data_IF_329342758066
#
_entry.id   IF_329342758066
#
_cell.length_a   1.000
_cell.length_b   1.000
_cell.length_c   1.000
_cell.angle_alpha   90.00
_cell.angle_beta   90.00
_cell.angle_gamma   90.00
#
_symmetry.space_group_name_H-M   'P 1'
#
loop_
_entity.id
_entity.type
_entity.pdbx_description
1 polymer ?
#
# COMPACT_ATOMS: atom_id res chain seq x y z
N UNK A 1 11.68 -16.63 26.92
CA UNK A 1 11.16 -16.65 25.63
C UNK A 1 11.60 -17.66 25.06
N UNK A 2 10.69 -18.94 24.39
CA UNK A 2 11.33 -20.13 23.12
C UNK A 2 11.30 -19.34 22.32
N UNK A 3 11.33 -20.23 21.00
CA UNK A 3 11.52 -20.20 19.80
C UNK A 3 9.97 -19.93 19.40
N UNK A 4 9.13 -20.90 20.09
CA UNK A 4 7.83 -20.49 19.43
C UNK A 4 7.02 -19.66 19.95
N UNK A 5 7.58 -19.08 20.93
CA UNK A 5 6.84 -17.68 21.80
C UNK A 5 7.52 -16.47 20.87
N UNK A 6 8.44 -16.67 20.27
CA UNK A 6 9.04 -15.16 19.22
C UNK A 6 8.00 -15.72 17.59
N UNK A 7 8.22 -16.56 17.09
CA UNK A 7 7.48 -16.73 16.02
C UNK A 7 5.85 -16.61 15.82
N UNK A 8 5.46 -16.75 17.03
CA UNK A 8 4.06 -16.75 17.44
C UNK A 8 3.92 -15.28 17.67
N UNK A 9 4.53 -14.64 18.25
CA UNK A 9 4.62 -12.62 18.42
C UNK A 9 4.53 -12.18 17.36
N UNK A 10 5.67 -13.15 16.19
CA UNK A 10 5.87 -12.27 14.60
C UNK A 10 4.54 -12.57 14.30
N UNK A 11 4.31 -13.68 13.83
CA UNK A 11 2.50 -13.78 13.23
C UNK A 11 1.60 -13.17 13.73
N UNK A 12 1.19 -12.94 14.97
CA UNK A 12 0.61 -11.94 15.63
C UNK A 12 1.30 -10.18 15.05
N UNK A 13 2.27 -9.90 15.01
CA UNK A 13 2.73 -8.53 14.12
C UNK A 13 2.13 -8.88 13.09
N UNK A 14 2.26 -9.37 12.27
CA UNK A 14 1.93 -9.79 10.71
C UNK A 14 0.24 -9.39 10.24
N UNK A 15 -0.51 -10.06 11.64
CA UNK A 15 -1.90 -9.87 11.15
C UNK A 15 -2.45 -8.24 11.32
N UNK A 16 -1.79 -7.78 12.51
CA UNK A 16 -1.85 -6.44 12.83
C UNK A 16 -1.23 -5.50 12.21
N UNK A 17 -0.06 -6.29 11.25
CA UNK A 17 0.30 -5.37 9.95
C UNK A 17 -0.88 -5.13 9.01
N UNK A 18 -1.39 -6.27 8.70
CA UNK A 18 -2.04 -6.90 7.81
C UNK A 18 -3.45 -5.76 7.44
N UNK A 19 -4.03 -5.53 9.12
CA UNK A 19 -5.30 -4.88 9.67
C UNK A 19 -5.01 -3.59 8.91
N UNK A 20 -3.44 -2.84 9.54
CA UNK A 20 -3.26 -1.54 9.27
C UNK A 20 -3.10 -1.59 7.58
N UNK A 21 -2.41 -2.17 7.25
CA UNK A 21 -2.58 -2.11 5.34
C UNK A 21 -3.40 -2.21 4.98
N UNK A 22 -4.57 -3.19 5.39
CA UNK A 22 -6.29 -3.23 4.72
C UNK A 22 -6.97 -1.24 5.20
N UNK A 23 -6.51 -0.68 6.18
CA UNK A 23 -6.74 0.37 6.63
C UNK A 23 -6.54 1.76 6.00
N UNK A 24 -4.84 1.57 5.95
CA UNK A 24 -4.72 2.88 4.63
C UNK A 24 -4.69 2.24 3.57
N UNK A 25 -4.82 1.57 3.12
CA UNK A 25 -5.80 1.01 1.17
C UNK A 25 -6.73 2.07 1.31
N UNK A 26 -7.58 1.40 2.22
CA UNK A 26 -8.63 2.21 2.24
C UNK A 26 -9.00 3.49 1.98
N UNK A 27 -7.69 4.20 2.74
CA UNK A 27 -7.61 5.50 3.28
C UNK A 27 -7.20 6.20 1.56
N UNK A 28 -6.53 5.49 0.73
CA UNK A 28 -5.54 5.78 -0.46
C UNK A 28 -7.04 5.62 -1.46
N UNK A 29 -8.59 4.77 -1.27
CA UNK A 29 -9.42 4.91 -1.85
C UNK A 29 -10.35 6.00 -1.68
N UNK A 30 -10.21 7.32 -0.57
CA UNK A 30 -11.23 8.17 -0.55
C UNK A 30 -10.85 9.19 -1.40
N UNK A 31 -11.93 10.10 -1.42
CA UNK A 31 -12.19 11.05 -2.92
C UNK A 31 -11.86 12.55 -2.06
N UNK A 32 -10.21 12.82 -2.21
CA UNK A 32 -9.49 13.84 -1.11
C UNK A 32 -10.35 15.45 -2.22
N UNK A 33 -10.50 15.03 -2.90
CA UNK A 33 -11.04 16.50 -3.72
C UNK A 33 -12.58 16.77 -3.46
N UNK A 34 -13.69 16.01 -2.77
CA UNK A 34 -14.78 16.02 -2.36
C UNK A 34 -14.24 16.00 -0.54
N UNK A 35 -13.36 15.26 0.14
CA UNK A 35 -12.90 15.76 1.59
C UNK A 35 -12.52 16.98 1.78
N UNK A 36 -11.96 17.77 1.03
CA UNK A 36 -11.00 19.02 0.86
C UNK A 36 -12.28 20.32 0.76
N UNK A 37 -13.63 19.73 0.27
CA UNK A 37 -14.50 20.88 -0.27
C UNK A 37 -14.86 21.31 -1.02
N UNK A 38 -13.85 20.49 -2.42
CA UNK A 38 -14.08 20.80 -3.92
C UNK A 38 -15.73 19.82 -4.36
N UNK A 39 -15.74 20.46 -5.43
CA UNK A 39 -17.06 19.61 -6.30
C UNK A 39 -16.45 19.40 -7.73
N UNK A 40 -17.11 18.82 -8.15
CA UNK A 40 -16.76 18.04 -9.68
C UNK A 40 -17.53 19.16 -10.37
N UNK A 41 -17.16 18.89 -11.45
CA UNK A 41 -17.58 20.11 -12.44
C UNK A 41 -17.75 21.82 -12.29
N UNK A 42 -17.67 22.19 -10.91
CA UNK A 42 -17.75 23.57 -10.42
C UNK A 42 -16.25 23.96 -10.35
N UNK A 43 -16.89 25.28 -11.61
CA UNK A 43 -15.60 26.54 -11.45
C UNK A 43 -15.09 27.15 -10.41
N UNK A 44 -13.90 26.83 -9.89
CA UNK A 44 -13.46 28.11 -8.54
C UNK A 44 -12.15 28.83 -9.50
N UNK A 45 -12.18 30.25 -8.99
CA UNK A 45 -11.53 31.27 -9.01
C UNK A 45 -9.86 30.48 -9.33
N UNK A 46 -9.06 31.02 -9.98
CA UNK A 46 -7.57 30.35 -9.50
C UNK A 46 -6.83 31.98 -8.61
N UNK A 47 -6.85 31.55 -7.86
CA UNK A 47 -6.58 32.85 -6.80
C UNK A 47 -5.54 31.21 -5.49
N UNK A 48 -5.21 32.32 -4.18
CA UNK A 48 -4.83 31.80 -3.54
C UNK A 48 -5.13 30.76 -2.26
N UNK A 49 -6.92 31.38 -1.94
CA UNK A 49 -7.90 29.95 -1.29
C UNK A 49 -8.10 28.74 -2.05
N UNK A 50 -7.85 28.93 -3.44
CA UNK A 50 -8.27 27.58 -4.19
C UNK A 50 -7.11 26.93 -4.34
N UNK A 51 -5.97 27.50 -4.64
CA UNK A 51 -4.90 27.28 -4.68
C UNK A 51 -3.77 26.27 -2.84
N UNK A 52 -4.64 26.87 -1.77
CA UNK A 52 -4.52 26.62 -0.35
C UNK A 52 -5.40 25.06 -0.70
N UNK A 53 -6.34 24.97 -0.77
CA UNK A 53 -7.37 23.67 -0.97
C UNK A 53 -6.82 22.79 -1.97
N UNK A 54 -6.11 22.92 -3.29
CA UNK A 54 -5.28 21.81 -3.94
C UNK A 54 -4.10 21.34 -3.33
N UNK A 55 -3.29 22.21 -2.15
CA UNK A 55 -2.00 21.57 -1.94
C UNK A 55 -2.32 20.93 -0.43
N UNK A 56 -3.52 20.84 0.27
CA UNK A 56 -4.11 20.49 0.89
C UNK A 56 -4.69 18.72 -0.02
N UNK A 57 -4.89 19.11 -0.41
CA UNK A 57 -5.45 17.55 -1.45
C UNK A 57 -4.22 17.01 -2.00
N UNK A 58 -3.04 17.44 -2.62
CA UNK A 58 -1.80 16.70 -2.50
C UNK A 58 -1.30 16.64 -1.56
N UNK A 59 -1.05 16.80 -0.31
CA UNK A 59 -0.56 16.57 0.99
C UNK A 59 -1.19 15.39 1.29
N UNK A 60 -2.65 15.32 1.44
CA UNK A 60 -3.66 14.71 2.32
C UNK A 60 -3.25 12.85 0.81
N UNK A 61 -3.30 12.91 -0.21
CA UNK A 61 -2.90 11.86 -0.96
C UNK A 61 -1.57 11.34 -0.44
N UNK A 62 -0.72 12.25 -1.00
CA UNK A 62 0.89 11.85 -0.67
C UNK A 62 0.95 11.33 1.31
N UNK A 63 0.59 11.62 2.20
CA UNK A 63 0.17 11.57 3.73
C UNK A 63 -0.34 9.96 3.53
N UNK A 64 -1.27 9.29 2.88
CA UNK A 64 -2.14 8.18 3.04
C UNK A 64 -0.97 7.13 1.88
N UNK A 65 -0.54 7.79 1.16
CA UNK A 65 0.36 6.97 0.20
C UNK A 65 1.83 6.40 0.86
N UNK A 66 2.41 7.33 1.84
CA UNK A 66 3.57 7.43 2.70
C UNK A 66 2.82 6.14 3.66
N UNK A 67 1.57 6.39 4.34
CA UNK A 67 1.27 5.12 5.51
C UNK A 67 1.11 3.91 4.93
N UNK A 68 0.42 3.59 3.54
CA UNK A 68 0.75 2.40 2.66
C UNK A 68 1.67 2.04 2.56
N UNK A 69 2.98 2.67 1.60
CA UNK A 69 4.21 1.84 1.43
C UNK A 69 4.82 1.24 3.27
N UNK A 70 4.79 2.38 3.95
CA UNK A 70 5.53 2.10 5.33
C UNK A 70 5.28 1.02 5.82
N UNK A 71 3.78 0.91 6.02
CA UNK A 71 3.03 -0.48 6.44
C UNK A 71 3.16 -1.67 5.40
N UNK A 72 3.38 -1.34 4.07
CA UNK A 72 4.02 -2.49 3.24
C UNK A 72 5.21 -3.12 3.68
N UNK A 73 5.93 -2.03 4.13
CA UNK A 73 7.88 -2.24 4.67
C UNK A 73 7.59 -3.07 5.71
N UNK A 74 7.02 -2.92 6.75
CA UNK A 74 6.52 -3.49 8.51
C UNK A 74 6.52 -4.66 7.63
N UNK A 75 5.40 -4.92 7.32
CA UNK A 75 4.35 -6.38 6.85
C UNK A 75 5.92 -7.22 6.32
N UNK A 76 6.01 -7.01 5.53
CA UNK A 76 7.77 -7.75 4.49
C UNK A 76 8.58 -7.81 5.62
N UNK A 77 9.23 -6.90 6.59
CA UNK A 77 10.07 -7.16 7.60
C UNK A 77 9.54 -8.26 8.39
N UNK A 78 8.56 -8.01 9.31
CA UNK A 78 7.80 -9.00 10.28
C UNK A 78 8.09 -10.49 9.18
N UNK A 79 7.45 -10.68 7.70
CA UNK A 79 7.32 -11.80 7.29
C UNK A 79 8.77 -12.68 7.04
N UNK A 80 9.83 -11.57 6.15
CA UNK A 80 11.07 -11.97 6.90
C UNK A 80 11.44 -13.00 7.98
N UNK A 81 11.63 -11.95 8.99
CA UNK A 81 11.48 -12.02 10.59
C UNK A 81 11.20 -13.53 10.84
N UNK A 82 9.99 -13.60 10.26
CA UNK A 82 9.60 -15.36 10.75
C UNK A 82 10.23 -16.29 10.36
N UNK A 83 10.41 -16.53 8.64
CA UNK A 83 11.89 -17.29 8.08
C UNK A 83 12.91 -17.18 8.88
N UNK A 84 13.11 -16.10 9.10
CA UNK A 84 14.91 -16.60 10.20
C UNK A 84 14.47 -17.01 11.42
N UNK A 85 13.60 -16.65 12.07
CA UNK A 85 13.34 -17.78 13.75
C UNK A 85 12.68 -19.02 13.30
N UNK A 86 12.02 -19.46 11.78
CA UNK A 86 11.43 -20.79 11.78
C UNK A 86 12.86 -21.81 11.89
N UNK A 87 13.79 -21.07 11.20
CA UNK A 87 15.33 -21.86 10.34
C UNK A 87 16.19 -21.82 11.47
N UNK A 88 16.16 -21.23 12.66
CA UNK A 88 16.56 -20.94 14.15
C UNK A 88 16.30 -22.31 14.62
N UNK A 89 14.88 -22.42 14.68
CA UNK A 89 14.28 -23.25 16.04
C UNK A 89 14.09 -24.30 15.49
N UNK A 90 14.23 -24.81 14.04
CA UNK A 90 13.70 -26.18 13.47
C UNK A 90 15.01 -26.45 12.55
N UNK A 91 16.31 -26.27 12.49
CA UNK A 91 17.17 -26.53 11.84
C UNK A 91 16.76 -27.91 10.93
N UNK A 92 16.51 -28.99 10.87
CA UNK A 92 15.57 -29.72 10.41
C UNK A 92 14.87 -29.82 9.12
N UNK A 93 13.88 -28.51 8.82
CA UNK A 93 13.43 -28.42 8.25
C UNK A 93 13.39 -27.21 7.26
N UNK A 94 15.18 -26.77 7.34
CA UNK A 94 15.41 -25.50 7.19
C UNK A 94 15.33 -25.53 5.41
N UNK A 95 15.81 -26.59 4.94
CA UNK A 95 15.19 -26.52 3.46
C UNK A 95 13.85 -26.16 2.89
N UNK A 96 12.88 -26.66 3.92
CA UNK A 96 11.39 -26.37 3.60
C UNK A 96 11.29 -25.58 3.81
N UNK A 97 11.86 -24.55 4.83
CA UNK A 97 11.30 -23.24 5.28
C UNK A 97 12.12 -22.56 3.36
N UNK A 98 13.39 -22.58 3.35
CA UNK A 98 13.79 -21.72 2.02
C UNK A 98 13.25 -21.69 0.55
N UNK A 99 12.65 -22.84 1.03
CA UNK A 99 11.71 -23.57 -0.61
C UNK A 99 10.33 -22.91 -0.56
N UNK A 100 10.08 -22.60 1.09
CA UNK A 100 8.69 -21.66 0.96
C UNK A 100 8.42 -20.39 0.43
N UNK A 101 9.60 -19.69 1.15
CA UNK A 101 9.80 -17.80 1.29
C UNK A 101 10.95 -18.11 0.00
N UNK A 102 11.31 -18.40 -1.16
CA UNK A 102 12.08 -19.02 -2.35
C UNK A 102 11.61 -18.93 -3.15
N UNK A 103 10.41 -20.35 -3.61
CA UNK A 103 9.43 -20.53 -4.37
C UNK A 103 8.55 -19.47 -5.14
N UNK A 104 7.91 -19.28 -6.55
CA UNK A 104 6.93 -18.52 -7.17
C UNK A 104 5.73 -18.72 -6.47
N UNK A 105 5.33 -17.03 -6.00
CA UNK A 105 3.77 -17.45 -5.43
C UNK A 105 2.73 -16.91 -6.34
N UNK A 106 1.21 -16.39 -5.73
CA UNK A 106 0.21 -16.16 -6.98
C UNK A 106 0.97 -14.57 -7.83
N UNK A 107 1.04 -15.18 -8.98
CA UNK A 107 0.80 -14.31 -10.07
C UNK A 107 2.46 -14.02 -10.45
N UNK A 108 2.91 -15.24 -10.61
CA UNK A 108 4.50 -15.68 -11.78
C UNK A 108 5.38 -14.74 -10.25
N UNK A 109 5.41 -14.08 -9.32
CA UNK A 109 5.98 -13.05 -8.29
C UNK A 109 6.89 -13.66 -7.92
N UNK A 110 7.88 -13.23 -7.27
CA UNK A 110 8.66 -13.97 -6.16
C UNK A 110 8.09 -13.66 -5.01
N UNK A 111 8.08 -14.99 -3.79
CA UNK A 111 7.41 -14.03 -2.25
C UNK A 111 8.36 -12.95 -1.64
N UNK A 112 9.66 -13.24 -2.39
CA UNK A 112 11.02 -12.19 -2.14
C UNK A 112 11.03 -10.62 -3.00
N UNK A 113 10.16 -10.24 -3.90
CA UNK A 113 9.66 -9.43 -4.36
C UNK A 113 8.64 -8.22 -4.01
N UNK A 114 8.55 -8.60 -2.84
CA UNK A 114 7.24 -7.79 -2.15
C UNK A 114 8.25 -6.57 -1.93
N UNK A 115 9.10 -6.03 -1.41
CA UNK A 115 10.01 -4.91 -1.45
C UNK A 115 10.62 -4.84 -2.23
N UNK A 116 10.82 -5.23 -3.24
CA UNK A 116 11.65 -5.30 -4.23
C UNK A 116 10.84 -4.39 -5.49
N UNK A 117 9.84 -4.90 -5.72
CA UNK A 117 9.40 -4.66 -6.66
C UNK A 117 7.84 -3.86 -6.59
N UNK A 118 7.24 -3.40 -5.49
CA UNK A 118 6.67 -2.64 -4.78
C UNK A 118 6.96 -1.55 -5.01
N UNK A 119 8.16 -1.08 -6.06
CA UNK A 119 7.78 0.46 -6.22
C UNK A 119 6.58 0.13 -6.94
N UNK A 120 5.46 1.49 -6.51
CA UNK A 120 4.98 1.93 -6.95
C UNK A 120 5.31 2.36 -7.98
N UNK A 121 5.02 2.00 -9.38
CA UNK A 121 5.56 2.42 -10.85
C UNK A 121 5.08 4.04 -11.32
N UNK A 122 5.48 5.14 -10.51
CA UNK A 122 4.80 6.63 -10.26
C UNK A 122 4.25 6.60 -11.84
N UNK A 123 5.14 5.88 -13.22
CA UNK A 123 4.82 6.24 -14.33
C UNK A 123 3.45 5.78 -14.86
N UNK A 124 3.03 4.13 -14.34
CA UNK A 124 1.72 3.21 -14.36
C UNK A 124 0.68 4.01 -13.59
N UNK A 125 0.93 4.82 -12.55
CA UNK A 125 0.02 5.09 -11.34
C UNK A 125 -0.18 6.64 -11.41
N UNK A 126 0.65 7.48 -12.46
CA UNK A 126 0.56 8.69 -12.93
C UNK A 126 0.06 8.46 -14.30
N UNK A 127 -1.08 7.82 -14.72
CA UNK A 127 -2.41 8.08 -14.83
C UNK A 127 -3.94 9.24 -14.40
N UNK A 128 -3.25 9.57 -12.99
CA UNK A 128 -3.86 10.51 -12.27
C UNK A 128 -3.56 12.01 -13.06
N UNK A 129 -4.45 11.65 -14.30
CA UNK A 129 -4.86 13.05 -14.29
C UNK A 129 -6.03 13.87 -13.50
N UNK A 130 -6.08 14.44 -12.20
CA UNK A 130 -6.99 14.92 -12.04
C UNK A 130 -7.55 15.89 -13.25
N UNK A 131 -8.54 15.72 -13.86
CA UNK A 131 -9.07 16.82 -15.06
C UNK A 131 -9.05 18.16 -14.29
N UNK A 132 -7.79 19.06 -13.93
CA UNK A 132 -7.65 20.19 -13.45
C UNK A 132 -7.72 20.84 -14.93
N UNK A 133 -8.61 20.94 -15.21
CA UNK A 133 -8.80 22.11 -16.77
C UNK A 133 -8.82 23.57 -16.31
N UNK A 134 -7.77 23.69 -16.39
CA UNK A 134 -7.14 25.58 -16.47
C UNK A 134 -8.10 25.89 -17.60
N UNK A 135 -8.92 26.94 -17.11
CA UNK A 135 -9.59 28.10 -18.27
C UNK A 135 -8.78 28.86 -18.77
N UNK A 136 -7.99 29.06 -19.42
CA UNK A 136 -6.83 29.93 -20.19
C UNK A 136 -7.38 31.12 -20.55
N UNK A 137 -7.45 32.36 -19.75
CA UNK A 137 -8.09 33.91 -20.41
C UNK A 137 -6.61 34.49 -20.95
N UNK A 138 -6.10 35.38 -22.22
CA UNK A 138 -5.26 36.23 -22.68
C UNK A 138 -5.61 37.58 -22.09
N UNK A 139 -4.99 37.98 -20.88
CA UNK A 139 -4.49 39.41 -20.39
C UNK A 139 -3.25 40.18 -20.84
N UNK A 140 -3.57 41.43 -21.36
CA UNK A 140 -2.25 41.96 -21.67
C UNK A 140 -1.25 41.11 -22.43
N UNK A 141 -1.79 40.79 -23.70
CA UNK A 141 -0.50 39.27 -24.12
C UNK A 141 -0.18 37.99 -23.49
N UNK A 142 -0.55 38.26 -22.66
CA UNK A 142 0.12 36.93 -21.62
C UNK A 142 -0.95 35.86 -21.19
N UNK A 143 -1.08 34.73 -21.48
CA UNK A 143 -2.25 34.01 -21.26
C UNK A 143 -1.67 33.56 -19.79
N UNK A 144 -2.92 33.50 -18.72
CA UNK A 144 -3.02 32.83 -17.60
C UNK A 144 -4.19 32.49 -17.37
N UNK A 145 -3.93 31.15 -16.19
CA UNK A 145 -5.38 30.46 -15.95
C UNK A 145 -6.03 30.83 -14.64
N UNK A 146 -7.03 31.62 -15.26
CA UNK A 146 -8.26 32.48 -14.53
C UNK A 146 -9.11 31.62 -13.51
N UNK A 147 -9.70 30.34 -14.23
CA UNK A 147 -10.68 29.62 -13.65
C UNK A 147 -9.81 27.58 -13.32
N UNK A 148 -10.52 27.05 -12.77
CA UNK A 148 -9.91 25.24 -12.82
C UNK A 148 -11.49 24.62 -12.39
N UNK A 149 -11.67 23.42 -12.85
CA UNK A 149 -13.15 22.55 -12.33
C UNK A 149 -12.33 21.42 -12.77
N UNK A 150 -12.57 20.85 -11.58
CA UNK A 150 -12.15 18.77 -11.38
C UNK A 150 -13.58 18.21 -12.21
N UNK A 151 -12.93 17.23 -12.83
CA UNK A 151 -13.78 16.16 -13.56
C UNK A 151 -13.15 14.80 -13.00
N UNK A 152 -14.32 14.49 -12.70
CA UNK A 152 -14.82 12.97 -12.46
C UNK A 152 -13.46 12.07 -13.23
N UNK A 153 -12.36 11.66 -12.22
CA UNK A 153 -11.95 10.84 -13.13
C UNK A 153 -11.16 9.49 -11.91
N UNK A 154 -11.57 8.75 -11.70
CA UNK A 154 -11.74 7.77 -10.10
C UNK A 154 -11.21 6.38 -10.74
N UNK A 155 -9.66 6.25 -10.80
CA UNK A 155 -9.59 4.53 -10.69
C UNK A 155 -7.94 4.67 -10.04
N UNK A 156 -7.99 4.01 -9.17
CA UNK A 156 -6.48 3.51 -8.68
C UNK A 156 -6.67 2.26 -9.34
N UNK A 157 -5.35 1.89 -10.41
CA UNK A 157 -5.33 1.16 -10.95
C UNK A 157 -3.83 0.15 -10.41
N UNK A 158 -3.97 -0.22 -9.01
CA UNK A 158 -2.37 -1.07 -8.67
C UNK A 158 -2.77 -1.31 -7.48
N UNK A 159 -3.31 -2.30 -7.27
CA UNK A 159 -3.93 -3.03 -5.82
C UNK A 159 -3.25 -4.51 -5.70
N UNK A 160 -2.45 -4.43 -6.56
CA UNK A 160 -1.45 -6.09 -6.36
C UNK A 160 -0.95 -6.18 -4.90
N UNK A 161 -0.52 -4.98 -4.37
CA UNK A 161 0.35 -5.30 -3.18
C UNK A 161 -0.40 -5.56 -2.08
N UNK A 162 -1.36 -5.23 -2.16
CA UNK A 162 -2.15 -5.55 -0.72
C UNK A 162 -2.80 -6.55 -0.72
N UNK A 163 -3.68 -7.24 -2.06
CA UNK A 163 -3.75 -8.79 -1.79
C UNK A 163 -2.30 -9.61 -1.80
N UNK A 164 -1.46 -9.34 -2.60
CA UNK A 164 -0.60 -9.72 -2.51
C UNK A 164 0.10 -10.42 -1.20
N UNK A 165 -0.22 -8.86 -0.43
CA UNK A 165 0.00 -9.52 1.18
C UNK A 165 -0.56 -10.08 2.21
N UNK A 166 -1.90 -9.89 1.69
CA UNK A 166 -3.04 -10.88 2.37
C UNK A 166 -3.12 -12.33 1.64
N UNK A 167 -2.72 -12.73 0.74
CA UNK A 167 -2.27 -13.95 0.35
C UNK A 167 -1.02 -14.38 0.88
N UNK A 168 0.25 -13.65 0.88
CA UNK A 168 0.98 -14.60 1.42
C UNK A 168 1.00 -14.66 3.44
N UNK A 169 0.42 -13.59 3.79
CA UNK A 169 -0.37 -13.94 5.50
C UNK A 169 -0.78 -15.49 5.49
N UNK A 170 -2.16 -15.47 4.88
CA UNK A 170 -2.44 -16.89 4.56
C UNK A 170 -2.09 -18.51 4.19
N UNK A 171 -0.87 -18.34 2.86
CA UNK A 171 -0.08 -19.43 2.97
C UNK A 171 1.03 -19.45 4.23
N UNK A 172 1.32 -18.58 4.56
CA UNK A 172 2.45 -18.30 5.30
C UNK A 172 1.35 -19.19 6.94
N UNK A 173 0.10 -18.54 7.58
CA UNK A 173 -0.61 -19.37 8.56
C UNK A 173 -0.60 -20.76 8.12
N UNK A 174 -1.09 -21.45 6.83
CA UNK A 174 -1.82 -22.91 6.47
C UNK A 174 -0.21 -23.78 6.67
N UNK A 175 1.65 -22.52 5.66
CA UNK A 175 2.49 -23.47 6.06
C UNK A 175 3.40 -23.89 7.93
N UNK A 176 2.60 -22.80 8.38
CA UNK A 176 3.11 -22.85 9.98
C UNK A 176 2.07 -24.27 10.54
N UNK A 177 1.03 -24.15 10.48
CA UNK A 177 -0.31 -24.84 10.67
C UNK A 177 0.48 -26.30 10.49
N UNK A 178 0.30 -26.58 8.84
CA UNK A 178 1.13 -28.03 8.46
C UNK A 178 2.59 -28.29 9.24
N UNK A 179 3.34 -27.69 9.19
CA UNK A 179 5.03 -28.34 9.24
C UNK A 179 5.17 -27.84 10.88
N UNK A 180 4.59 -26.56 11.56
CA UNK A 180 4.55 -26.55 12.69
C UNK A 180 3.77 -26.82 13.91
N UNK A 181 3.11 -28.15 13.94
CA UNK A 181 1.73 -27.82 14.61
C UNK A 181 1.90 -27.63 16.25
N UNK A 182 3.12 -27.84 16.72
CA UNK A 182 3.31 -27.16 18.12
C UNK A 182 3.49 -25.44 18.52
N UNK A 183 3.94 -24.91 17.50
CA UNK A 183 3.57 -23.11 17.33
C UNK A 183 1.88 -22.90 17.47
N UNK A 184 1.00 -22.18 18.51
CA UNK A 184 0.39 -21.89 18.85
C UNK A 184 -0.39 -20.30 18.07
N UNK A 185 -0.65 -21.05 16.81
CA UNK A 185 -1.74 -19.97 15.78
C UNK A 185 -3.03 -19.43 16.17
N UNK A 186 -2.93 -18.60 17.72
CA UNK A 186 -4.38 -17.69 17.77
C UNK A 186 -4.83 -17.06 16.64
N UNK A 187 -6.29 -17.84 15.89
CA UNK A 187 -6.64 -17.01 14.66
C UNK A 187 -7.57 -15.79 15.49
#
# INVERSE_FOLDING_TARGET
MSIDEKINIRIKALKFNLDELNEAYNLTTRDVVTETGMEYGKQYLYNEETLSIIRKQDKLKKEREERLHFTILNFTQVFYSVKEYLKKGYPEKRQKVEDFFSNIGLGNKARKDISNDLKHNPQNDIKYGFGEVGKEETKDGTKRITKIYFKHTWFYGGIDSVEYCNNLYKELSRFIHDEFPNIPIQN
#
